data_IF_725334967263
#
_entry.id   IF_725334967263
#
_cell.length_a   1.000
_cell.length_b   1.000
_cell.length_c   1.000
_cell.angle_alpha   90.00
_cell.angle_beta   90.00
_cell.angle_gamma   90.00
#
_symmetry.space_group_name_H-M   'P 1'
#
loop_
_entity.id
_entity.type
_entity.pdbx_description
1 polymer ?
#
# COMPACT_ATOMS: atom_id res chain seq x y z
N UNK A 1 1.56 -67.45 -13.94
CA UNK A 1 0.22 -66.43 -14.23
C UNK A 1 0.68 -65.37 -14.97
N UNK A 2 0.12 -64.83 -15.64
CA UNK A 2 0.00 -63.56 -16.69
C UNK A 2 0.04 -62.29 -15.92
N UNK A 3 0.44 -61.73 -16.24
CA UNK A 3 -0.03 -59.78 -16.48
C UNK A 3 1.11 -59.24 -17.00
N UNK A 4 0.74 -58.29 -18.18
CA UNK A 4 2.08 -57.62 -18.82
C UNK A 4 1.48 -55.79 -18.76
N UNK A 5 2.37 -55.13 -18.66
CA UNK A 5 2.15 -53.86 -19.25
C UNK A 5 3.40 -53.20 -20.21
N UNK A 6 3.49 -52.86 -20.88
CA UNK A 6 3.90 -52.50 -21.78
C UNK A 6 4.72 -51.23 -21.60
N UNK A 7 5.73 -50.94 -21.43
CA UNK A 7 6.73 -49.71 -22.07
C UNK A 7 7.59 -49.77 -23.25
N UNK A 8 6.83 -49.04 -24.24
CA UNK A 8 7.33 -49.28 -25.21
C UNK A 8 8.48 -47.43 -25.56
N UNK A 9 9.56 -47.61 -26.30
CA UNK A 9 10.48 -46.89 -26.80
C UNK A 9 10.33 -45.47 -27.40
N UNK A 10 11.19 -44.65 -26.84
CA UNK A 10 11.67 -44.42 -28.50
C UNK A 10 12.91 -43.45 -28.18
N UNK A 11 13.55 -43.67 -29.20
CA UNK A 11 14.99 -43.38 -29.09
C UNK A 11 15.73 -42.05 -29.92
N UNK A 12 16.57 -41.97 -29.28
CA UNK A 12 17.46 -40.43 -29.86
C UNK A 12 17.93 -40.82 -30.89
N UNK A 13 17.73 -39.69 -31.94
CA UNK A 13 19.19 -39.00 -32.43
C UNK A 13 19.02 -37.88 -33.67
N UNK A 14 19.97 -36.96 -33.41
CA UNK A 14 20.68 -36.78 -34.57
C UNK A 14 20.17 -35.39 -35.40
N UNK A 15 20.36 -34.20 -35.61
CA UNK A 15 21.04 -33.29 -36.44
C UNK A 15 20.32 -33.02 -37.88
N UNK A 16 19.68 -32.41 -38.41
CA UNK A 16 19.54 -31.78 -39.63
C UNK A 16 19.90 -29.83 -39.84
N UNK A 17 20.41 -29.09 -40.06
CA UNK A 17 20.39 -27.98 -40.19
C UNK A 17 19.82 -27.87 -41.62
N UNK A 18 19.08 -27.25 -42.54
CA UNK A 18 18.68 -26.67 -43.55
C UNK A 18 18.32 -25.36 -43.86
N UNK A 19 18.88 -24.19 -44.45
CA UNK A 19 19.10 -22.61 -44.26
C UNK A 19 17.74 -22.97 -45.80
N UNK A 20 16.56 -22.38 -45.39
CA UNK A 20 16.03 -21.26 -46.85
C UNK A 20 14.86 -20.36 -46.09
N UNK A 21 15.25 -19.02 -46.55
CA UNK A 21 14.77 -17.97 -46.28
C UNK A 21 13.57 -18.08 -46.00
N UNK A 22 13.08 -17.42 -44.82
CA UNK A 22 11.67 -16.68 -44.59
C UNK A 22 11.90 -15.46 -43.80
N UNK A 23 10.91 -14.36 -44.10
CA UNK A 23 10.99 -13.26 -43.62
C UNK A 23 11.01 -13.15 -41.89
N UNK A 24 12.11 -12.24 -41.37
CA UNK A 24 11.90 -11.43 -39.93
C UNK A 24 10.47 -11.24 -39.33
N UNK A 25 9.70 -12.27 -39.04
CA UNK A 25 8.99 -11.33 -38.55
C UNK A 25 9.12 -11.17 -36.92
N UNK A 26 9.68 -10.67 -36.59
CA UNK A 26 9.67 -9.77 -35.55
C UNK A 26 8.73 -9.74 -34.41
N UNK A 27 8.57 -10.87 -33.54
CA UNK A 27 7.49 -11.37 -32.16
C UNK A 27 7.79 -9.99 -31.53
N UNK A 28 6.67 -9.25 -32.14
CA UNK A 28 6.29 -7.89 -30.85
C UNK A 28 5.71 -8.67 -29.75
N UNK A 29 6.39 -9.15 -29.08
CA UNK A 29 6.10 -9.04 -27.31
C UNK A 29 5.72 -8.09 -27.21
N UNK A 30 4.19 -7.76 -27.34
CA UNK A 30 3.16 -6.79 -26.16
C UNK A 30 3.33 -7.22 -24.99
N UNK A 31 4.94 -6.88 -24.93
CA UNK A 31 4.24 -6.04 -23.13
C UNK A 31 3.38 -5.36 -23.27
N UNK A 32 2.52 -6.15 -22.08
CA UNK A 32 1.82 -5.50 -21.61
C UNK A 32 2.53 -4.21 -20.87
N UNK A 33 2.95 -3.07 -21.23
CA UNK A 33 2.66 -2.13 -20.24
C UNK A 33 1.90 -1.24 -19.82
N UNK A 34 1.75 -1.81 -18.21
CA UNK A 34 0.77 -1.79 -17.19
C UNK A 34 0.69 -0.07 -17.39
N UNK A 35 -0.04 0.31 -18.16
CA UNK A 35 -0.88 1.69 -18.45
C UNK A 35 -0.67 2.35 -17.29
N UNK A 36 0.78 3.47 -17.26
CA UNK A 36 0.75 4.26 -16.40
C UNK A 36 -0.73 5.06 -15.98
N UNK A 37 -1.15 4.50 -15.39
CA UNK A 37 -2.41 5.39 -14.82
C UNK A 37 -2.04 7.30 -14.78
N UNK A 38 -2.01 7.99 -16.04
CA UNK A 38 -2.14 9.38 -15.57
C UNK A 38 -2.93 9.58 -14.69
N UNK A 39 -2.24 10.11 -13.45
CA UNK A 39 -2.49 11.05 -12.54
C UNK A 39 -3.74 12.03 -12.81
N UNK A 40 -5.36 11.66 -12.62
CA UNK A 40 -5.77 12.16 -12.68
C UNK A 40 -5.81 13.59 -11.97
N UNK A 41 -6.13 14.97 -12.74
CA UNK A 41 -5.93 15.98 -12.05
C UNK A 41 -7.28 15.74 -10.89
N UNK A 42 -7.55 15.51 -9.52
CA UNK A 42 -8.21 15.39 -8.84
C UNK A 42 -7.99 16.39 -7.93
N UNK A 43 -8.82 16.76 -7.37
CA UNK A 43 -8.61 17.24 -6.29
C UNK A 43 -8.17 16.95 -4.85
N UNK A 44 -7.22 17.64 -4.30
CA UNK A 44 -7.03 16.92 -2.66
C UNK A 44 -7.46 17.53 -1.92
N UNK A 45 -8.31 17.01 -0.80
CA UNK A 45 -8.53 17.24 0.30
C UNK A 45 -7.89 17.06 1.71
N UNK A 46 -6.45 16.76 1.22
CA UNK A 46 -5.22 16.99 1.81
C UNK A 46 -4.49 18.52 2.22
N UNK A 47 -4.35 19.06 3.35
CA UNK A 47 -3.38 20.33 3.13
C UNK A 47 -2.21 20.41 2.04
N UNK A 48 -2.25 21.22 1.70
CA UNK A 48 -0.95 21.70 0.81
C UNK A 48 0.42 21.55 0.93
N UNK A 49 0.25 22.40 2.26
CA UNK A 49 1.41 22.55 3.09
C UNK A 49 1.99 21.22 3.66
N UNK A 50 0.83 20.10 4.02
CA UNK A 50 1.91 19.01 4.95
C UNK A 50 2.04 17.82 3.88
N UNK A 51 1.55 18.01 2.73
CA UNK A 51 2.01 16.86 1.66
C UNK A 51 3.17 16.84 1.80
N UNK A 52 4.15 15.91 1.37
CA UNK A 52 5.22 15.17 0.94
C UNK A 52 6.11 16.10 2.90
N UNK A 53 5.48 16.39 3.64
CA UNK A 53 6.19 17.06 4.72
C UNK A 53 6.40 15.94 5.72
N UNK A 54 7.52 15.86 6.77
CA UNK A 54 7.52 14.87 7.58
C UNK A 54 6.99 15.70 9.35
N UNK A 55 5.70 15.03 9.74
CA UNK A 55 5.71 15.28 11.02
C UNK A 55 6.60 14.62 11.88
N UNK A 56 7.26 15.00 12.97
CA UNK A 56 8.23 14.20 13.90
C UNK A 56 8.10 14.16 15.02
N UNK A 57 7.64 13.04 16.00
CA UNK A 57 7.05 12.56 16.95
C UNK A 57 8.72 12.09 17.69
N UNK A 58 8.51 12.65 19.07
CA UNK A 58 9.83 11.86 19.99
C UNK A 58 8.98 12.14 21.50
N UNK A 59 9.03 10.42 21.66
CA UNK A 59 8.94 10.67 23.55
C UNK A 59 9.77 10.04 24.23
N UNK A 60 10.41 10.97 25.05
CA UNK A 60 11.91 10.73 25.60
C UNK A 60 11.96 9.22 26.34
N UNK A 61 10.58 8.87 27.02
CA UNK A 61 10.43 7.32 27.63
C UNK A 61 11.00 6.70 26.85
N UNK A 62 10.34 6.63 25.35
CA UNK A 62 10.30 5.49 24.36
C UNK A 62 11.39 5.22 23.47
N UNK A 63 11.92 4.07 22.97
CA UNK A 63 13.24 3.85 22.34
C UNK A 63 13.24 3.97 20.72
N UNK A 64 12.08 4.84 20.23
CA UNK A 64 12.04 4.64 19.07
C UNK A 64 10.97 6.74 18.77
N UNK A 65 12.08 7.74 17.90
CA UNK A 65 11.43 8.24 17.13
C UNK A 65 10.29 7.73 16.22
N UNK A 66 9.13 8.50 15.22
CA UNK A 66 8.59 8.48 14.39
C UNK A 66 8.40 9.81 13.65
N UNK A 67 8.57 9.59 12.18
CA UNK A 67 8.16 10.48 11.29
C UNK A 67 6.56 9.99 10.29
N UNK A 68 5.83 11.14 10.18
CA UNK A 68 4.80 10.36 9.48
C UNK A 68 4.36 11.80 8.30
N UNK A 69 4.85 10.98 7.07
CA UNK A 69 4.84 11.86 5.94
C UNK A 69 3.17 11.44 4.67
N UNK A 70 2.83 12.25 5.25
CA UNK A 70 1.53 12.54 3.81
C UNK A 70 1.24 12.69 2.74
N UNK A 71 1.30 11.81 1.84
CA UNK A 71 1.36 12.16 0.41
C UNK A 71 0.52 11.21 -0.27
N UNK A 72 0.49 12.13 -1.21
CA UNK A 72 -1.02 11.75 -2.46
C UNK A 72 -0.64 10.71 -3.27
N UNK A 73 -1.85 9.82 -2.94
CA UNK A 73 -1.72 8.31 -3.87
C UNK A 73 -1.99 8.95 -5.25
N UNK A 74 -2.25 7.18 -6.04
CA UNK A 74 -2.73 7.43 -7.64
C UNK A 74 -3.67 6.50 -7.45
N UNK A 75 -4.66 6.67 -5.95
CA UNK A 75 -5.95 6.09 -6.24
C UNK A 75 -7.12 7.65 -5.93
N UNK A 76 -8.29 7.47 -6.18
CA UNK A 76 -9.57 8.64 -6.35
C UNK A 76 -10.48 7.70 -6.21
N UNK A 77 -11.67 9.08 -5.39
CA UNK A 77 -13.04 8.94 -5.45
C UNK A 77 -13.61 8.98 -6.44
N UNK A 78 -15.01 9.16 -6.92
CA UNK A 78 -15.24 9.89 -8.01
C UNK A 78 -16.84 10.62 -7.13
N UNK A 79 -16.95 11.98 -7.59
CA UNK A 79 -17.98 12.77 -6.89
C UNK A 79 -18.95 13.45 -7.81
N UNK A 80 -19.90 13.75 -7.56
CA UNK A 80 -20.64 14.47 -8.68
C UNK A 80 -20.02 15.92 -9.78
N UNK A 81 -18.80 16.32 -8.92
CA UNK A 81 -18.21 16.98 -9.14
C UNK A 81 -16.98 17.12 -9.87
N UNK A 82 -16.24 15.45 -9.56
CA UNK A 82 -15.16 15.40 -10.61
C UNK A 82 -14.44 14.37 -9.22
N UNK A 83 -13.08 14.26 -9.49
CA UNK A 83 -12.37 13.35 -8.16
C UNK A 83 -11.85 14.09 -7.19
N UNK A 84 -11.88 13.43 -6.08
CA UNK A 84 -11.24 13.66 -5.38
C UNK A 84 -9.63 12.80 -5.19
N UNK A 85 -8.64 12.75 -5.00
CA UNK A 85 -7.53 12.24 -4.57
C UNK A 85 -7.06 11.63 -3.64
N UNK A 86 -7.06 10.36 -3.22
CA UNK A 86 -6.85 9.59 -1.64
C UNK A 86 -5.23 10.22 -1.41
N UNK A 87 -4.74 9.67 -0.09
CA UNK A 87 -3.63 9.91 0.38
C UNK A 87 -3.27 8.30 1.04
N UNK A 88 -2.09 8.51 1.39
CA UNK A 88 -1.21 7.57 1.92
C UNK A 88 -0.31 7.97 3.26
N UNK A 89 -0.26 7.21 4.09
CA UNK A 89 0.74 7.96 5.24
C UNK A 89 2.10 6.75 5.26
N UNK A 90 3.02 7.77 5.36
CA UNK A 90 4.83 6.50 4.84
C UNK A 90 5.06 7.10 6.95
N UNK A 91 4.77 5.65 7.64
CA UNK A 91 5.49 6.01 9.10
C UNK A 91 6.91 5.20 9.03
N UNK A 92 7.98 6.50 9.63
CA UNK A 92 9.20 6.24 9.42
C UNK A 92 9.13 5.69 11.13
N UNK A 93 9.93 4.77 11.34
CA UNK A 93 10.22 4.88 12.89
C UNK A 93 11.92 3.86 13.03
N UNK A 94 12.34 5.44 13.97
CA UNK A 94 14.16 5.54 14.10
C UNK A 94 14.76 5.41 15.22
N UNK A 95 15.43 4.39 15.55
CA UNK A 95 16.12 4.43 16.76
C UNK A 95 16.71 5.75 17.44
N UNK A 96 16.71 6.12 18.47
CA UNK A 96 17.82 6.81 18.81
C UNK A 96 19.19 7.04 18.26
N UNK A 97 19.77 5.91 18.51
CA UNK A 97 21.05 5.97 17.63
C UNK A 97 20.80 6.46 15.71
N UNK A 98 19.57 6.94 15.32
CA UNK A 98 19.67 7.25 13.99
C UNK A 98 19.15 6.01 13.22
N UNK A 99 19.69 4.62 13.51
CA UNK A 99 18.83 4.18 12.90
C UNK A 99 17.58 3.44 12.33
N UNK A 100 17.27 3.60 11.11
CA UNK A 100 16.05 3.19 10.78
C UNK A 100 15.63 1.46 11.40
N UNK A 101 14.63 1.65 12.06
CA UNK A 101 13.89 0.37 12.47
C UNK A 101 13.09 -0.26 11.68
N UNK A 102 11.66 0.50 11.41
CA UNK A 102 11.34 0.29 10.10
C UNK A 102 10.40 1.56 9.11
N UNK A 103 10.47 1.09 7.62
CA UNK A 103 9.32 2.05 6.97
C UNK A 103 8.45 1.28 6.37
N UNK A 104 6.98 2.02 6.54
CA UNK A 104 5.77 1.23 6.31
C UNK A 104 5.06 2.41 5.61
N UNK A 105 4.30 2.46 4.82
CA UNK A 105 2.93 3.26 3.96
C UNK A 105 1.69 2.36 4.33
N UNK A 106 1.60 2.98 4.94
CA UNK A 106 -0.32 2.42 5.20
C UNK A 106 -0.96 3.60 4.41
N UNK A 107 -2.04 3.02 3.78
CA UNK A 107 -3.29 3.05 3.14
C UNK A 107 -4.67 2.88 3.97
N UNK A 108 -5.83 3.82 3.45
CA UNK A 108 -7.29 3.44 4.04
C UNK A 108 -7.68 2.34 4.06
N UNK A 109 -7.52 1.48 3.12
CA UNK A 109 -7.31 0.24 2.60
C UNK A 109 -6.99 -1.28 3.33
N UNK A 110 -5.49 -0.74 5.02
CA UNK A 110 -5.21 -1.68 5.63
C UNK A 110 -6.42 -1.54 6.48
N UNK A 111 -7.35 -0.73 6.53
CA UNK A 111 -8.22 -0.88 8.12
C UNK A 111 -9.03 -1.94 7.76
N UNK A 112 -9.73 -2.17 6.10
CA UNK A 112 -10.51 -3.30 5.85
C UNK A 112 -9.95 -5.16 6.58
N UNK A 113 -8.68 -4.65 6.43
CA UNK A 113 -8.22 -5.79 7.36
C UNK A 113 -8.85 -6.38 8.43
N UNK A 114 -9.35 -5.32 9.10
CA UNK A 114 -9.31 -5.40 10.63
C UNK A 114 -11.06 -5.04 10.86
N UNK A 115 -11.77 -4.19 9.87
CA UNK A 115 -12.90 -4.18 9.90
C UNK A 115 -13.94 -4.77 9.24
N UNK A 116 -15.05 -4.59 9.54
CA UNK A 116 -16.56 -5.14 8.61
C UNK A 116 -16.82 -4.15 7.67
N UNK A 117 -16.85 -2.82 7.72
CA UNK A 117 -17.46 -1.71 6.95
C UNK A 117 -16.88 -1.44 6.17
N UNK A 118 -16.37 -2.23 5.21
CA UNK A 118 -15.56 -2.32 3.45
C UNK A 118 -16.46 -0.97 3.21
N UNK A 119 -17.84 -0.62 2.86
CA UNK A 119 -18.52 0.46 2.44
C UNK A 119 -17.78 1.99 2.20
N UNK A 120 -18.07 2.21 3.99
CA UNK A 120 -17.67 3.99 4.14
C UNK A 120 -16.41 3.57 4.62
N UNK A 121 -15.10 2.85 4.20
CA UNK A 121 -13.75 3.15 3.94
C UNK A 121 -13.66 3.36 2.58
N UNK A 122 -14.06 2.44 1.86
CA UNK A 122 -13.66 2.71 0.37
C UNK A 122 -14.45 4.00 -0.13
N UNK A 123 -15.22 4.29 -0.15
CA UNK A 123 -16.09 5.67 -0.05
C UNK A 123 -15.11 7.09 0.54
N UNK A 124 -14.44 6.84 1.56
CA UNK A 124 -13.65 7.95 2.28
C UNK A 124 -12.34 8.34 1.13
N UNK A 125 -11.71 8.60 1.43
CA UNK A 125 -10.70 10.20 1.48
C UNK A 125 -9.56 9.67 2.80
N UNK A 126 -8.17 9.22 2.63
CA UNK A 126 -7.53 9.35 4.31
C UNK A 126 -6.81 10.71 4.16
N UNK A 127 -7.48 11.68 4.60
CA UNK A 127 -7.59 12.92 4.66
C UNK A 127 -6.15 13.21 5.84
N UNK A 128 -6.15 12.62 7.43
CA UNK A 128 -5.28 12.84 8.19
C UNK A 128 -4.45 11.76 9.10
N UNK A 129 -3.03 11.42 9.24
CA UNK A 129 -2.86 10.76 10.60
C UNK A 129 -1.57 11.56 11.16
N UNK A 130 -2.41 11.06 12.77
CA UNK A 130 -1.51 11.78 13.83
C UNK A 130 -0.96 10.63 14.36
N UNK A 131 0.29 10.79 15.25
CA UNK A 131 0.48 10.01 16.33
C UNK A 131 0.29 10.75 17.63
N UNK A 132 -0.64 9.44 17.91
CA UNK A 132 -1.23 9.71 19.67
C UNK A 132 0.10 9.27 20.78
N UNK A 133 0.62 9.96 21.31
CA UNK A 133 1.54 9.91 22.57
C UNK A 133 1.33 8.61 23.50
N UNK A 134 1.75 8.06 23.84
CA UNK A 134 1.25 7.04 24.85
C UNK A 134 1.77 7.81 26.43
N UNK A 135 1.48 8.29 27.59
CA UNK A 135 1.26 7.64 28.45
C UNK A 135 1.63 6.87 28.96
N UNK A 136 3.01 5.73 29.56
CA UNK A 136 3.18 4.82 30.30
C UNK A 136 3.61 3.80 29.01
N UNK A 137 3.69 2.15 29.51
CA UNK A 137 4.69 0.82 29.10
C UNK A 137 3.45 0.38 27.94
N UNK A 138 2.93 1.31 27.02
CA UNK A 138 1.89 0.59 26.24
C UNK A 138 2.75 0.08 24.79
N UNK A 139 2.58 -1.18 24.89
CA UNK A 139 3.26 -1.99 23.93
C UNK A 139 3.47 -1.78 22.57
N UNK A 140 2.31 -0.51 22.18
CA UNK A 140 2.20 -0.42 20.85
C UNK A 140 2.33 1.27 20.54
N UNK A 141 2.46 1.15 18.95
CA UNK A 141 2.68 2.63 18.73
C UNK A 141 1.18 3.17 18.06
N UNK A 142 0.78 4.20 18.34
CA UNK A 142 -0.77 4.09 17.90
C UNK A 142 -0.87 5.62 17.00
N UNK A 143 -1.61 5.43 16.12
CA UNK A 143 -2.23 6.25 15.36
C UNK A 143 -3.67 6.64 15.18
N UNK A 144 -4.27 7.70 15.27
CA UNK A 144 -5.24 8.09 14.43
C UNK A 144 -5.55 8.61 13.27
N UNK A 145 -6.34 8.20 12.22
CA UNK A 145 -6.59 7.94 11.17
C UNK A 145 -7.39 8.48 10.82
N UNK A 146 -7.67 9.40 9.99
CA UNK A 146 -8.85 10.55 10.16
C UNK A 146 -9.43 10.38 8.47
N UNK A 147 -10.65 9.87 8.44
CA UNK A 147 -11.01 9.58 6.71
C UNK A 147 -12.39 10.59 6.62
N UNK A 148 -12.42 11.03 5.42
CA UNK A 148 -13.69 11.85 5.41
C UNK A 148 -14.30 10.80 3.67
N UNK A 149 -15.36 11.16 3.90
CA UNK A 149 -16.49 11.00 2.43
C UNK A 149 -16.82 11.93 1.64
N UNK A 150 -16.12 12.11 0.52
CA UNK A 150 -15.93 13.52 -0.14
C UNK A 150 -17.13 13.99 -0.71
N UNK A 151 -18.54 12.70 -0.20
CA UNK A 151 -19.98 13.09 -1.13
C UNK A 151 -20.91 13.57 -0.07
N UNK A 152 -20.66 13.70 1.30
CA UNK A 152 -21.04 13.85 2.61
C UNK A 152 -20.74 14.62 3.42
N UNK A 153 -19.50 14.81 3.79
CA UNK A 153 -18.57 15.28 5.02
C UNK A 153 -18.56 14.49 5.99
N UNK A 154 -19.29 13.31 5.60
CA UNK A 154 -19.08 12.22 7.02
C UNK A 154 -17.78 12.01 7.22
N UNK A 155 -17.24 11.94 8.40
CA UNK A 155 -15.74 11.64 8.98
C UNK A 155 -16.04 10.37 9.59
N UNK A 156 -14.71 9.39 9.55
CA UNK A 156 -14.51 8.53 10.57
C UNK A 156 -12.87 8.51 10.59
N UNK A 157 -13.10 8.07 12.11
CA UNK A 157 -11.71 8.40 13.22
C UNK A 157 -11.29 6.86 13.44
N UNK A 158 -10.47 6.10 12.92
CA UNK A 158 -9.61 5.11 13.61
C UNK A 158 -8.38 5.58 14.28
N UNK A 159 -8.01 4.34 15.44
CA UNK A 159 -7.07 4.43 16.06
C UNK A 159 -6.21 2.88 15.22
N UNK A 160 -5.51 3.56 14.48
CA UNK A 160 -4.85 1.89 14.34
C UNK A 160 -3.39 1.95 15.27
N UNK A 161 -3.17 0.55 15.79
CA UNK A 161 -2.08 -0.08 16.93
C UNK A 161 -1.29 -0.84 15.86
N UNK A 162 -0.47 -0.32 15.99
CA UNK A 162 1.13 -1.20 14.96
C UNK A 162 1.84 -1.79 16.29
N UNK A 163 2.78 -2.70 16.14
CA UNK A 163 3.66 -3.37 16.79
C UNK A 163 4.88 -2.33 16.43
N UNK A 164 6.29 -2.72 17.34
CA UNK A 164 7.41 -2.12 17.06
C UNK A 164 8.25 -3.00 16.00
N UNK A 165 8.18 -3.48 15.45
CA UNK A 165 8.01 -3.65 13.65
C UNK A 165 7.57 -3.64 12.46
N UNK A 166 6.27 -2.62 13.13
CA UNK A 166 5.46 -1.39 11.93
C UNK A 166 4.41 -2.37 11.03
N UNK A 167 3.80 -3.37 11.95
CA UNK A 167 2.63 -4.18 11.84
C UNK A 167 1.45 -4.02 12.46
N UNK A 168 0.43 -3.93 11.92
CA UNK A 168 -1.01 -3.75 12.65
C UNK A 168 -1.28 -4.46 13.12
N UNK A 169 -1.59 -4.00 14.87
CA UNK A 169 -1.95 -5.52 15.37
C UNK A 169 -3.78 -5.54 15.64
N UNK A 170 -4.08 -4.06 15.60
CA UNK A 170 -5.42 -4.42 15.96
C UNK A 170 -5.98 -2.53 15.35
N UNK A 171 -7.26 -2.56 14.92
CA UNK A 171 -8.06 -0.81 14.36
C UNK A 171 -8.99 -1.01 15.43
N UNK A 172 -9.08 0.31 16.05
CA UNK A 172 -10.58 0.59 16.38
C UNK A 172 -10.82 1.51 16.04
N UNK A 173 -12.40 1.94 15.90
CA UNK A 173 -13.41 3.25 15.83
C UNK A 173 -13.32 4.07 17.16
#
# INVERSE_FOLDING_TARGET
MKNPWLLSLLVLLGSACNQQSAKNDTQTITDTTAAVVKRKDCKSLADAAKLGKADIYKESSKPLQFALTLDQDSTWVETPSGCIANNTITVLATKKSGQQAFKRTLTKEDLTYFLKNDEEIEASILQQVTYKPTFNSQKYIVLAMHLVDPKNDKTLDYAVYMNYFGEIVKVKL
#
